data_IF_882299015229
#
_entry.id   IF_882299015229
#
_cell.length_a   1.000
_cell.length_b   1.000
_cell.length_c   1.000
_cell.angle_alpha   90.00
_cell.angle_beta   90.00
_cell.angle_gamma   90.00
#
_symmetry.space_group_name_H-M   'P 1'
#
loop_
_entity.id
_entity.type
_entity.pdbx_description
1 polymer ?
#
# COMPACT_ATOMS: atom_id res chain seq x y z
N UNK A 1 -19.52 20.00 16.50
CA UNK A 1 -18.58 20.19 15.31
C UNK A 1 -18.14 19.31 14.61
N UNK A 2 -19.14 19.43 13.59
CA UNK A 2 -19.03 18.83 12.12
C UNK A 2 -18.11 19.08 11.64
N UNK A 3 -16.36 18.37 11.43
CA UNK A 3 -15.22 18.26 10.85
C UNK A 3 -15.57 17.95 9.68
N UNK A 4 -15.40 18.81 8.96
CA UNK A 4 -15.15 19.08 7.62
C UNK A 4 -14.52 17.58 7.30
N UNK A 5 -15.02 16.82 6.13
CA UNK A 5 -14.10 15.13 6.23
C UNK A 5 -12.82 16.00 4.95
N UNK A 6 -11.54 15.22 5.45
CA UNK A 6 -10.17 15.72 4.46
C UNK A 6 -10.33 14.11 3.48
N UNK A 7 -10.57 14.56 2.53
CA UNK A 7 -10.03 13.10 1.50
C UNK A 7 -8.85 12.96 1.49
N UNK A 8 -8.43 11.74 1.55
CA UNK A 8 -6.93 11.28 1.35
C UNK A 8 -6.69 10.82 0.09
N UNK A 9 -7.72 11.11 -0.99
CA UNK A 9 -7.74 10.15 -2.45
C UNK A 9 -6.97 10.77 -3.07
N UNK A 10 -5.63 10.20 -4.18
CA UNK A 10 -4.83 10.88 -4.76
C UNK A 10 -5.54 11.34 -6.33
N UNK A 11 -5.64 9.76 -6.50
CA UNK A 11 -6.39 9.27 -7.58
C UNK A 11 -7.60 8.62 -7.89
N UNK A 12 -8.70 8.58 -8.75
CA UNK A 12 -9.98 8.11 -8.98
C UNK A 12 -10.10 7.94 -10.24
N UNK A 13 -10.46 6.60 -10.84
CA UNK A 13 -11.30 5.98 -11.73
C UNK A 13 -12.64 5.54 -11.35
N UNK A 14 -13.47 6.10 -12.07
CA UNK A 14 -15.14 6.15 -12.31
C UNK A 14 -15.52 5.57 -13.09
N UNK A 15 -16.97 4.55 -13.15
CA UNK A 15 -17.41 4.36 -14.43
C UNK A 15 -18.87 4.15 -13.59
N UNK A 16 -19.82 3.44 -14.49
CA UNK A 16 -21.38 3.60 -13.65
C UNK A 16 -21.75 2.71 -13.12
N UNK A 17 -20.31 1.20 -13.25
CA UNK A 17 -20.55 -0.11 -12.52
C UNK A 17 -18.96 -0.06 -11.44
N UNK A 18 -17.65 0.96 -11.32
CA UNK A 18 -16.99 0.73 -10.63
C UNK A 18 -16.18 1.70 -10.60
N UNK A 19 -15.70 1.86 -9.32
CA UNK A 19 -14.59 2.68 -8.91
C UNK A 19 -13.63 2.06 -8.31
N UNK A 20 -12.02 2.75 -8.54
CA UNK A 20 -10.52 2.36 -8.11
C UNK A 20 -10.00 3.69 -7.76
N UNK A 21 -9.77 3.60 -6.19
CA UNK A 21 -9.43 4.94 -6.03
C UNK A 21 -7.68 4.59 -5.31
N UNK A 22 -7.11 5.44 -5.59
CA UNK A 22 -5.81 5.07 -5.03
C UNK A 22 -5.57 6.32 -3.75
N UNK A 23 -5.56 6.17 -2.51
CA UNK A 23 -5.59 6.94 -1.21
C UNK A 23 -4.10 7.18 -0.38
N UNK A 24 -3.74 8.24 -0.13
CA UNK A 24 -2.59 8.31 0.84
C UNK A 24 -2.54 8.08 1.84
N UNK A 25 -1.87 7.06 2.41
CA UNK A 25 -1.17 6.49 3.30
C UNK A 25 0.12 6.31 3.66
N UNK A 26 0.70 7.65 2.99
CA UNK A 26 2.19 7.40 3.49
C UNK A 26 2.48 7.86 4.58
N UNK A 27 3.89 7.14 5.12
CA UNK A 27 4.22 7.63 6.87
C UNK A 27 5.65 7.83 6.37
N UNK A 28 6.17 8.86 7.58
CA UNK A 28 7.64 9.21 7.44
C UNK A 28 8.16 8.00 8.18
N UNK A 29 9.33 7.37 7.90
CA UNK A 29 10.30 6.68 9.23
C UNK A 29 10.44 7.97 10.41
N UNK A 30 10.82 6.75 11.39
CA UNK A 30 11.35 6.81 12.48
C UNK A 30 12.70 7.95 12.33
N UNK A 31 13.11 8.61 13.16
CA UNK A 31 14.19 9.57 13.21
C UNK A 31 15.78 8.67 13.39
N UNK A 32 15.44 7.39 14.18
CA UNK A 32 16.32 6.54 13.86
C UNK A 32 16.68 5.77 12.78
N UNK A 33 15.30 5.31 11.88
CA UNK A 33 15.73 4.92 10.21
C UNK A 33 15.64 6.03 9.54
N UNK A 34 15.67 7.27 9.85
CA UNK A 34 15.62 8.49 9.43
C UNK A 34 16.30 8.30 7.57
N UNK A 35 17.44 7.64 7.37
CA UNK A 35 17.78 7.42 5.62
C UNK A 35 16.45 6.84 4.78
N UNK A 36 15.83 5.54 5.78
CA UNK A 36 14.82 5.08 4.44
C UNK A 36 13.37 6.14 4.06
N UNK A 37 13.36 7.27 4.91
CA UNK A 37 12.34 8.08 4.55
C UNK A 37 10.90 8.16 4.59
N UNK A 38 10.56 6.75 4.08
CA UNK A 38 9.48 6.21 4.05
C UNK A 38 9.35 4.82 5.36
N UNK A 39 8.00 4.69 6.10
CA UNK A 39 9.02 3.57 7.04
C UNK A 39 8.42 2.64 6.57
N UNK A 40 9.14 1.36 6.86
CA UNK A 40 9.09 0.29 7.04
C UNK A 40 9.22 -0.60 7.84
N UNK A 41 8.47 -0.90 8.67
CA UNK A 41 7.67 -2.02 9.27
C UNK A 41 8.78 -1.71 10.82
N UNK A 42 9.43 -0.41 11.02
CA UNK A 42 9.65 0.05 12.71
C UNK A 42 8.61 -0.27 13.47
N UNK A 43 8.94 -0.65 14.55
CA UNK A 43 7.48 -0.73 15.99
C UNK A 43 7.70 0.67 16.41
N UNK A 44 6.34 0.81 16.69
CA UNK A 44 6.21 1.98 17.58
C UNK A 44 5.56 1.82 18.73
N UNK A 45 5.45 2.55 20.21
CA UNK A 45 5.73 2.40 21.25
C UNK A 45 4.20 1.59 21.52
N UNK A 46 3.03 1.34 20.54
CA UNK A 46 2.51 0.79 20.37
C UNK A 46 1.91 -0.39 19.55
N UNK A 47 3.49 -1.26 19.35
CA UNK A 47 3.34 -2.51 18.80
C UNK A 47 2.63 -2.39 17.44
N UNK A 48 2.45 -1.53 16.94
CA UNK A 48 2.27 -1.67 15.52
C UNK A 48 3.83 -0.93 14.37
N UNK A 49 3.00 -2.28 13.22
CA UNK A 49 4.97 -2.00 12.87
C UNK A 49 4.10 -0.82 11.57
N UNK A 50 4.81 0.01 11.71
CA UNK A 50 4.68 1.71 10.67
C UNK A 50 5.22 1.11 9.35
N UNK A 51 3.70 0.98 8.19
CA UNK A 51 4.22 0.84 6.98
C UNK A 51 4.26 1.88 6.15
N UNK A 52 4.84 2.75 5.18
CA UNK A 52 4.21 3.33 4.54
C UNK A 52 3.83 2.78 3.23
N UNK A 53 2.34 3.31 2.89
CA UNK A 53 1.65 2.46 1.57
C UNK A 53 0.89 3.72 0.91
N UNK A 54 0.41 2.99 0.09
CA UNK A 54 -0.88 3.68 -1.14
C UNK A 54 -1.86 2.95 -0.46
N UNK A 55 -3.12 3.24 -0.35
CA UNK A 55 -4.34 2.78 -0.22
C UNK A 55 -4.83 2.77 -1.70
N UNK A 56 -5.59 0.87 -2.25
CA UNK A 56 -6.37 1.19 -3.08
C UNK A 56 -7.72 0.79 -2.54
N UNK A 57 -8.69 1.30 -3.27
CA UNK A 57 -10.18 1.31 -2.71
C UNK A 57 -10.90 0.89 -4.26
N UNK A 58 -11.78 -0.39 -4.01
CA UNK A 58 -12.47 -0.34 -5.14
C UNK A 58 -14.25 -0.76 -4.84
N UNK A 59 -14.86 -0.46 -5.61
CA UNK A 59 -16.26 -0.23 -5.44
C UNK A 59 -16.63 -0.67 -6.49
N UNK A 60 -17.65 -1.77 -6.20
CA UNK A 60 -18.79 -2.12 -6.94
C UNK A 60 -19.99 -1.60 -7.40
N UNK A 61 -20.51 -0.80 -7.97
CA UNK A 61 -22.68 -0.66 -7.48
C UNK A 61 -23.79 -1.10 -8.92
N UNK A 62 -22.83 -2.33 -9.03
CA UNK A 62 -23.71 -3.06 -10.24
C UNK A 62 -25.52 -3.49 -9.47
N UNK A 63 -25.18 -4.02 -7.97
CA UNK A 63 -26.38 -4.01 -7.57
C UNK A 63 -27.24 -2.89 -6.74
N UNK A 64 -26.71 -1.64 -7.13
CA UNK A 64 -26.56 0.11 -6.46
C UNK A 64 -25.44 0.45 -5.17
N UNK A 65 -26.20 2.22 -5.30
CA UNK A 65 -25.45 2.73 -4.58
C UNK A 65 -25.55 2.53 -2.82
N UNK A 66 -24.38 3.42 -2.08
CA UNK A 66 -25.06 3.48 -0.64
C UNK A 66 -24.55 2.00 -0.30
N UNK A 67 -25.49 1.26 1.01
CA UNK A 67 -25.01 0.12 1.31
C UNK A 67 -25.07 -1.10 0.75
N UNK A 68 -25.60 -1.05 -0.74
CA UNK A 68 -25.84 -1.97 -1.72
C UNK A 68 -24.41 -1.86 -2.87
N UNK A 69 -23.19 -1.29 -2.24
CA UNK A 69 -21.92 -0.98 -2.88
C UNK A 69 -21.12 -1.57 -2.32
N UNK A 70 -20.38 -2.81 -2.83
CA UNK A 70 -19.66 -3.85 -2.40
C UNK A 70 -17.91 -2.66 -2.81
N UNK A 71 -17.68 -2.98 -1.13
CA UNK A 71 -15.82 -2.20 -1.14
C UNK A 71 -15.19 -2.92 -0.55
N UNK A 72 -13.90 -3.27 -1.13
CA UNK A 72 -12.97 -3.85 -0.90
C UNK A 72 -11.94 -2.78 -1.11
N UNK A 73 -10.29 -3.20 -0.32
CA UNK A 73 -9.58 -2.32 0.01
C UNK A 73 -8.41 -2.90 0.20
N UNK A 74 -7.43 -3.01 -0.83
CA UNK A 74 -5.75 -3.30 -0.48
C UNK A 74 -4.79 -2.07 -0.65
N UNK A 75 -3.35 -2.47 0.02
CA UNK A 75 -2.26 -1.39 0.18
C UNK A 75 -1.35 -2.35 -0.28
N UNK A 76 -0.59 -1.50 -1.16
CA UNK A 76 0.48 -1.34 -1.96
C UNK A 76 1.80 -0.54 -1.87
N UNK A 77 3.26 -1.16 -1.83
CA UNK A 77 3.98 -0.21 -0.97
C UNK A 77 4.53 1.19 -2.60
N UNK A 78 4.93 2.27 -1.84
CA UNK A 78 5.08 2.77 -2.53
C UNK A 78 6.41 2.70 -3.95
N UNK A 79 7.13 1.78 -3.88
CA UNK A 79 7.90 1.05 -4.81
C UNK A 79 6.77 -0.18 -5.68
N UNK A 80 6.35 -0.92 -4.42
CA UNK A 80 5.05 -1.78 -5.81
C UNK A 80 4.37 -0.66 -6.83
N UNK A 81 3.59 0.35 -6.13
CA UNK A 81 2.97 1.54 -7.08
C UNK A 81 3.89 1.84 -8.69
N UNK A 82 5.32 2.17 -7.81
CA UNK A 82 6.24 3.11 -9.46
C UNK A 82 6.53 1.40 -9.84
N UNK A 83 6.96 0.17 -9.66
CA UNK A 83 7.37 -0.50 -10.19
C UNK A 83 6.20 -1.19 -11.53
N UNK A 84 5.14 -1.30 -10.83
CA UNK A 84 3.50 -1.24 -11.61
C UNK A 84 3.65 -0.18 -13.04
N UNK A 85 3.29 1.11 -12.56
CA UNK A 85 3.68 1.76 -13.47
C UNK A 85 4.88 1.94 -14.50
N UNK A 86 5.50 1.20 -14.05
CA UNK A 86 7.41 1.04 -15.08
C UNK A 86 6.74 0.32 -15.74
N UNK A 87 6.38 -0.77 -15.27
CA UNK A 87 5.80 -2.08 -16.15
C UNK A 87 4.72 -2.11 -17.57
N UNK A 88 3.57 -0.54 -16.70
CA UNK A 88 3.07 -0.04 -17.93
C UNK A 88 3.82 0.85 -18.95
N UNK A 89 4.31 1.40 -18.80
CA UNK A 89 5.03 2.61 -19.24
C UNK A 89 6.26 1.67 -20.14
N UNK A 90 6.99 0.86 -19.92
CA UNK A 90 7.34 -0.04 -20.91
C UNK A 90 6.62 -0.93 -21.59
N UNK A 91 5.86 -0.68 -22.02
CA UNK A 91 4.57 -1.65 -22.79
C UNK A 91 4.39 -3.08 -22.91
N UNK A 92 4.82 -3.53 -21.64
CA UNK A 92 4.86 -4.95 -21.20
C UNK A 92 3.35 -5.89 -22.39
N UNK A 93 3.49 -6.90 -23.01
CA UNK A 93 2.05 -7.23 -23.57
C UNK A 93 1.54 -8.00 -22.84
N UNK A 94 1.80 -8.29 -21.28
CA UNK A 94 1.43 -9.78 -20.26
C UNK A 94 2.45 -9.27 -19.64
N UNK A 95 1.46 -9.52 -18.06
CA UNK A 95 1.79 -8.83 -16.85
C UNK A 95 1.47 -9.55 -15.83
N UNK A 96 1.84 -9.74 -14.29
CA UNK A 96 0.89 -10.23 -13.68
C UNK A 96 1.91 -9.99 -12.12
N UNK A 97 0.79 -8.82 -11.21
CA UNK A 97 1.16 -8.89 -9.89
C UNK A 97 -0.05 -8.91 -8.89
N UNK A 98 0.95 -9.86 -7.98
CA UNK A 98 -0.02 -10.43 -6.87
C UNK A 98 0.40 -10.32 -5.67
N UNK A 99 -0.73 -10.34 -4.65
CA UNK A 99 -0.47 -10.32 -3.25
C UNK A 99 -1.91 -10.62 -2.34
N UNK A 100 -1.20 -11.18 -1.24
CA UNK A 100 -1.71 -12.18 -0.56
C UNK A 100 -1.34 -11.78 0.54
N UNK A 101 -2.07 -10.63 1.77
CA UNK A 101 -1.82 -10.53 2.96
C UNK A 101 -2.90 -10.57 4.10
N UNK A 102 -2.08 -11.17 5.11
CA UNK A 102 -3.04 -11.67 6.31
C UNK A 102 -2.15 -11.01 7.56
N UNK A 103 -3.39 -9.78 8.33
CA UNK A 103 -3.24 -9.16 8.85
C UNK A 103 -4.14 -9.06 10.33
N UNK A 104 -3.88 -8.39 11.37
CA UNK A 104 -5.04 -8.08 12.41
C UNK A 104 -4.62 -9.74 13.95
N UNK A 105 -5.53 -8.84 14.69
CA UNK A 105 -5.47 -10.15 15.31
C UNK A 105 -6.63 -11.23 15.60
N UNK A 106 -6.10 -12.24 15.65
CA UNK A 106 -7.14 -13.41 14.96
C UNK A 106 -8.68 -13.07 16.01
N UNK A 107 -9.28 -13.20 15.62
CA UNK A 107 -11.06 -13.61 15.68
C UNK A 107 -10.97 -14.48 17.16
N UNK A 108 -12.25 -14.84 17.62
CA UNK A 108 -12.47 -16.19 18.14
C UNK A 108 -12.34 -17.19 17.87
N UNK A 109 -12.91 -16.86 16.59
CA UNK A 109 -12.37 -18.16 15.89
C UNK A 109 -11.31 -18.41 15.36
N UNK A 110 -9.91 -18.00 14.99
CA UNK A 110 -8.87 -18.00 14.85
C UNK A 110 -8.63 -16.82 13.83
N UNK A 111 -9.41 -16.42 13.34
CA UNK A 111 -9.48 -15.79 12.06
C UNK A 111 -8.83 -14.22 12.01
N UNK A 112 -7.78 -14.21 11.43
CA UNK A 112 -7.43 -12.46 10.73
C UNK A 112 -8.26 -12.17 9.39
N UNK A 113 -8.16 -11.19 9.46
CA UNK A 113 -8.34 -10.23 8.26
C UNK A 113 -7.30 -10.81 6.90
N UNK A 114 -7.60 -10.91 6.26
CA UNK A 114 -6.94 -11.32 4.85
C UNK A 114 -7.55 -9.96 3.10
N UNK A 115 -6.46 -9.33 2.62
CA UNK A 115 -6.49 -8.82 1.74
C UNK A 115 -6.00 -9.67 0.59
N UNK A 116 -6.22 -10.14 -0.63
CA UNK A 116 -6.06 -10.54 -2.09
C UNK A 116 -5.95 -9.43 -2.93
N UNK A 117 -5.11 -8.99 -3.74
CA UNK A 117 -4.66 -7.78 -4.87
C UNK A 117 -3.79 -9.02 -6.09
N UNK A 118 -5.06 -8.70 -7.11
CA UNK A 118 -4.31 -9.10 -8.44
C UNK A 118 -4.52 -8.06 -9.02
N UNK A 119 -3.31 -8.09 -10.27
CA UNK A 119 -3.04 -6.84 -11.11
C UNK A 119 -2.41 -7.44 -12.55
N UNK A 120 -3.53 -7.48 -13.45
CA UNK A 120 -2.82 -8.42 -14.73
C UNK A 120 -2.52 -7.70 -15.67
N UNK A 121 -1.61 -7.66 -16.85
CA UNK A 121 -2.01 -7.47 -17.94
C UNK A 121 -2.15 -8.49 -19.31
N UNK A 122 -3.31 -8.28 -20.28
CA UNK A 122 -3.13 -9.12 -21.49
C UNK A 122 -3.28 -8.13 -22.66
N UNK A 123 -2.42 -8.04 -23.52
CA UNK A 123 -2.32 -6.81 -24.23
C UNK A 123 -3.44 -7.77 -25.51
N UNK A 124 -3.89 -9.00 -25.81
CA UNK A 124 -4.89 -9.84 -26.96
C UNK A 124 -5.82 -10.75 -26.19
N UNK A 125 -6.65 -10.96 -26.57
CA UNK A 125 -8.03 -12.11 -26.18
C UNK A 125 -7.39 -14.03 -26.50
N UNK A 126 -8.18 -14.75 -25.95
CA UNK A 126 -7.67 -16.03 -26.51
C UNK A 126 -7.38 -16.26 -27.69
N UNK A 127 -8.10 -15.15 -28.89
CA UNK A 127 -8.21 -15.11 -30.59
C UNK A 127 -7.27 -14.79 -30.81
N UNK A 128 -6.16 -13.87 -30.39
CA UNK A 128 -5.26 -13.08 -30.43
C UNK A 128 -5.32 -11.66 -31.20
N UNK A 129 -6.89 -10.85 -30.75
CA UNK A 129 -7.08 -10.16 -30.86
C UNK A 129 -6.88 -9.23 -29.93
N UNK A 130 -6.84 -7.39 -30.03
CA UNK A 130 -6.16 -6.63 -29.00
C UNK A 130 -7.23 -5.95 -28.28
N UNK A 131 -7.24 -6.61 -26.94
CA UNK A 131 -7.81 -5.96 -25.78
C UNK A 131 -8.00 -4.26 -25.61
N UNK A 132 -9.35 -3.67 -25.76
CA UNK A 132 -9.05 -2.33 -25.57
C UNK A 132 -9.07 -1.91 -23.88
N UNK A 133 -9.80 -2.36 -23.21
CA UNK A 133 -9.46 -2.65 -21.55
C UNK A 133 -8.36 -3.57 -21.41
N UNK A 134 -6.79 -3.54 -22.11
CA UNK A 134 -5.85 -5.34 -21.21
C UNK A 134 -5.23 -5.26 -19.92
N UNK A 135 -6.13 -4.21 -18.85
CA UNK A 135 -5.69 -4.28 -17.48
C UNK A 135 -6.82 -4.93 -17.00
N UNK A 136 -6.55 -5.63 -16.31
CA UNK A 136 -7.72 -6.40 -15.27
C UNK A 136 -6.95 -5.92 -13.40
N UNK A 137 -7.93 -5.58 -12.80
CA UNK A 137 -7.71 -5.51 -11.22
C UNK A 137 -8.59 -6.22 -10.12
N UNK A 138 -8.23 -6.73 -9.32
CA UNK A 138 -9.27 -7.02 -8.36
C UNK A 138 -8.76 -7.24 -7.39
N UNK A 139 -9.61 -6.93 -6.25
CA UNK A 139 -9.72 -7.40 -4.87
C UNK A 139 -10.21 -8.44 -4.00
N UNK A 140 -10.08 -9.09 -3.44
CA UNK A 140 -10.46 -9.68 -2.27
C UNK A 140 -10.25 -9.10 -1.27
N UNK A 141 -11.20 -9.19 -0.05
CA UNK A 141 -11.53 -9.04 1.38
C UNK A 141 -12.24 -10.23 2.00
N UNK A 142 -11.71 -10.80 3.04
CA UNK A 142 -12.02 -11.77 3.51
C UNK A 142 -10.78 -12.16 4.80
N UNK A 143 -10.98 -13.53 5.31
CA UNK A 143 -10.35 -14.16 6.42
C UNK A 143 -9.97 -15.27 6.20
N UNK A 144 -9.01 -15.71 7.08
CA UNK A 144 -8.10 -16.68 6.94
C UNK A 144 -7.13 -16.82 8.54
N UNK A 145 -6.60 -18.24 8.53
CA UNK A 145 -5.87 -18.75 9.62
C UNK A 145 -4.67 -18.20 9.47
N UNK A 146 -3.83 -17.12 10.96
CA UNK A 146 -2.22 -16.93 10.56
C UNK A 146 -1.50 -18.16 11.30
N UNK A 147 -0.48 -18.20 10.24
CA UNK A 147 0.56 -19.06 10.96
C UNK A 147 1.53 -18.37 11.35
N UNK A 148 2.81 -18.55 12.09
CA UNK A 148 3.74 -17.77 12.21
C UNK A 148 4.91 -19.24 11.31
N UNK A 149 6.34 -18.21 10.59
CA UNK A 149 7.33 -19.22 10.17
C UNK A 149 8.17 -19.07 11.68
N UNK A 150 9.22 -19.64 11.71
CA UNK A 150 10.63 -19.70 11.85
C UNK A 150 11.42 -18.11 12.41
N UNK A 151 11.03 -17.02 10.71
CA UNK A 151 11.61 -16.34 11.18
C UNK A 151 10.42 -15.05 11.61
N UNK A 152 9.80 -15.32 12.29
CA UNK A 152 8.74 -14.39 12.46
C UNK A 152 7.89 -13.97 11.85
N UNK A 153 7.56 -14.18 10.75
CA UNK A 153 6.57 -14.10 9.47
C UNK A 153 5.23 -14.67 9.71
N UNK A 154 4.65 -13.84 9.82
CA UNK A 154 2.87 -14.16 9.79
C UNK A 154 2.63 -14.46 8.31
N UNK A 155 2.08 -15.56 7.87
CA UNK A 155 0.98 -16.62 6.92
C UNK A 155 -0.19 -16.77 6.73
N UNK A 156 -0.52 -17.18 5.68
CA UNK A 156 -2.10 -17.99 5.96
C UNK A 156 -1.65 -19.36 5.74
N UNK A 157 -2.78 -19.91 6.46
CA UNK A 157 -2.55 -21.53 6.55
C UNK A 157 -3.50 -22.04 5.23
N UNK A 158 -3.05 -22.95 4.73
CA UNK A 158 -3.33 -23.52 3.61
C UNK A 158 -4.86 -23.75 3.41
N UNK A 159 -5.48 -23.55 2.56
CA UNK A 159 -7.24 -23.37 2.29
C UNK A 159 -8.10 -23.35 3.18
N UNK A 160 -7.24 -22.19 4.14
CA UNK A 160 -8.24 -21.57 5.32
C UNK A 160 -8.74 -19.84 4.97
N UNK A 161 -8.35 -19.62 3.89
CA UNK A 161 -8.94 -18.70 3.30
C UNK A 161 -10.41 -18.75 2.64
N UNK A 162 -11.68 -17.68 3.61
CA UNK A 162 -13.08 -17.53 3.11
C UNK A 162 -13.09 -16.23 2.25
N UNK A 163 -13.32 -15.94 1.46
CA UNK A 163 -14.06 -14.60 0.69
C UNK A 163 -15.07 -14.12 1.03
N UNK A 164 -15.20 -12.76 1.81
CA UNK A 164 -16.18 -12.11 1.95
C UNK A 164 -16.71 -10.98 1.17
N UNK A 165 -15.87 -10.21 0.45
CA UNK A 165 -16.25 -9.55 -0.61
C UNK A 165 -15.27 -9.78 -2.21
N UNK A 166 -15.39 -9.49 -3.24
CA UNK A 166 -14.71 -9.66 -4.18
C UNK A 166 -14.88 -8.15 -5.02
N UNK A 167 -14.12 -7.65 -6.17
CA UNK A 167 -14.17 -6.52 -6.99
C UNK A 167 -13.16 -6.85 -7.73
N UNK A 168 -13.70 -6.49 -9.01
CA UNK A 168 -12.80 -6.62 -10.67
C UNK A 168 -13.04 -5.21 -11.42
N UNK A 169 -12.07 -4.44 -12.02
CA UNK A 169 -12.22 -3.49 -13.17
C UNK A 169 -11.83 -4.09 -13.91
N UNK A 170 -11.76 -3.63 -15.12
CA UNK A 170 -10.99 -3.86 -16.69
C UNK A 170 -10.49 -2.29 -17.00
N UNK A 171 -9.49 -2.31 -17.11
CA UNK A 171 -8.74 -0.57 -17.89
C UNK A 171 -8.07 -0.48 -18.41
N UNK A 172 -8.10 0.98 -19.52
CA UNK A 172 -7.62 1.10 -20.70
C UNK A 172 -6.20 1.24 -19.84
N UNK A 173 -5.19 1.31 -21.09
CA UNK A 173 -3.79 1.80 -20.51
C UNK A 173 -3.81 2.89 -20.07
N UNK A 174 -4.75 3.90 -20.57
CA UNK A 174 -4.51 5.37 -20.35
C UNK A 174 -5.48 5.91 -19.25
N UNK A 175 -6.12 5.06 -18.35
CA UNK A 175 -6.76 5.00 -17.16
C UNK A 175 -6.06 4.15 -16.06
N UNK A 176 -5.08 3.26 -16.39
CA UNK A 176 -4.49 2.84 -15.33
C UNK A 176 -3.18 3.86 -15.44
N UNK A 177 -2.40 4.42 -16.44
CA UNK A 177 -1.74 4.81 -16.27
C UNK A 177 -1.53 6.44 -15.38
N UNK A 178 -3.00 7.16 -15.69
CA UNK A 178 -3.77 8.49 -15.11
C UNK A 178 -3.70 7.89 -13.68
N UNK A 179 -3.92 6.61 -12.63
CA UNK A 179 -3.65 6.39 -11.63
C UNK A 179 -2.50 6.59 -11.37
N UNK A 180 -1.96 5.85 -11.48
CA UNK A 180 -0.37 5.22 -11.20
C UNK A 180 0.52 6.51 -11.15
N UNK A 181 0.47 7.08 -12.33
CA UNK A 181 1.50 8.49 -12.64
C UNK A 181 0.98 9.43 -11.57
N UNK A 182 -0.37 9.86 -11.31
CA UNK A 182 -0.70 11.02 -10.10
C UNK A 182 -0.28 10.20 -8.55
N UNK A 183 -0.21 9.14 -8.39
CA UNK A 183 0.62 8.32 -7.25
C UNK A 183 2.24 8.49 -7.39
N UNK A 184 2.35 8.86 -8.36
CA UNK A 184 4.18 8.65 -8.58
C UNK A 184 3.99 9.62 -8.41
N UNK A 185 3.42 11.11 -8.66
CA UNK A 185 3.69 12.33 -9.10
C UNK A 185 3.87 12.85 -7.38
N UNK A 186 2.58 12.05 -6.93
CA UNK A 186 2.18 12.60 -5.39
C UNK A 186 3.27 12.28 -4.37
N UNK A 187 3.72 10.70 -4.59
CA UNK A 187 4.80 10.45 -3.47
C UNK A 187 6.28 10.77 -3.70
N UNK A 188 6.20 11.36 -4.66
CA UNK A 188 7.68 12.39 -5.30
C UNK A 188 7.64 13.98 -4.76
N UNK A 189 6.61 14.75 -4.41
CA UNK A 189 6.28 15.59 -4.21
C UNK A 189 5.98 15.38 -2.41
N UNK A 190 5.47 14.27 -2.15
CA UNK A 190 5.42 13.78 -0.38
C UNK A 190 7.01 13.94 0.23
N UNK A 191 7.53 13.27 -0.56
CA UNK A 191 8.80 12.64 -0.31
C UNK A 191 9.94 14.04 -0.18
N UNK A 192 9.69 15.39 -1.26
CA UNK A 192 10.55 16.41 -1.17
C UNK A 192 9.95 17.29 0.11
N UNK A 193 8.74 17.03 0.58
CA UNK A 193 7.93 18.04 1.27
C UNK A 193 8.66 17.14 2.82
N UNK A 194 8.38 16.38 3.32
CA UNK A 194 8.94 15.78 4.40
C UNK A 194 10.65 14.88 4.07
N UNK A 195 11.38 15.33 3.33
CA UNK A 195 12.36 14.74 3.66
C UNK A 195 13.43 15.16 4.24
N UNK A 196 13.06 16.75 3.94
CA UNK A 196 14.52 17.57 4.28
C UNK A 196 14.17 17.81 5.94
N UNK A 197 13.29 18.25 6.26
CA UNK A 197 13.06 18.09 7.67
C UNK A 197 13.42 16.72 8.62
N UNK A 198 13.41 15.74 7.88
CA UNK A 198 13.57 14.54 8.81
C UNK A 198 15.43 14.44 8.44
N UNK A 199 15.46 14.32 7.60
CA UNK A 199 16.87 14.53 7.36
C UNK A 199 17.90 15.31 8.10
N UNK A 200 17.05 16.65 8.61
CA UNK A 200 17.85 17.83 9.05
C UNK A 200 18.04 17.50 10.87
N UNK A 201 16.97 16.78 11.55
CA UNK A 201 16.34 16.67 12.61
C UNK A 201 17.59 15.54 13.07
N UNK A 202 17.47 14.12 12.09
CA UNK A 202 18.86 13.40 12.34
C UNK A 202 19.75 13.40 12.53
N UNK A 203 20.30 14.47 11.24
CA UNK A 203 21.40 14.91 11.35
C UNK A 203 22.09 15.62 13.27
N UNK A 204 21.40 16.30 13.36
CA UNK A 204 21.39 17.42 14.29
C UNK A 204 21.97 16.36 15.76
N UNK A 205 20.58 15.40 15.81
CA UNK A 205 20.62 14.08 17.20
C UNK A 205 22.03 13.31 16.90
N UNK A 206 22.60 12.71 15.57
CA UNK A 206 23.53 12.57 15.59
C UNK A 206 24.84 13.03 15.98
N UNK A 207 24.72 14.77 15.98
CA UNK A 207 25.91 15.33 16.38
C UNK A 207 25.56 15.50 17.68
N UNK A 208 24.62 15.75 18.65
CA UNK A 208 24.74 16.00 19.92
C UNK A 208 25.15 14.25 20.63
N UNK A 209 24.80 13.34 20.44
CA UNK A 209 24.93 12.57 20.72
C UNK A 209 26.38 11.82 20.52
N UNK A 210 27.03 12.12 19.42
CA UNK A 210 28.88 11.87 19.44
C UNK A 210 29.29 13.39 20.26
N UNK A 211 28.92 14.56 20.94
CA UNK A 211 29.63 15.61 21.48
C UNK A 211 29.06 14.75 23.16
N UNK A 212 28.01 13.81 23.27
CA UNK A 212 27.87 13.47 24.44
C UNK A 212 28.74 12.03 24.88
N UNK A 213 28.80 11.58 24.04
CA UNK A 213 30.04 11.08 24.32
C UNK A 213 31.55 10.95 24.28
N UNK A 214 32.12 12.18 23.63
CA UNK A 214 32.86 12.70 23.58
C UNK A 214 33.24 13.83 24.93
N UNK A 215 32.25 14.49 25.40
CA UNK A 215 31.87 14.86 26.93
C UNK A 215 31.83 13.91 27.45
N UNK A 216 31.52 12.38 27.89
CA UNK A 216 31.59 11.50 28.70
C UNK A 216 32.99 10.90 29.16
N UNK A 217 33.84 10.09 27.68
CA UNK A 217 35.06 10.03 27.78
C UNK A 217 36.23 10.49 28.41
N UNK A 218 36.19 12.51 28.32
CA UNK A 218 37.03 13.46 29.28
C UNK A 218 36.67 13.25 31.17
N UNK A 219 35.43 12.78 31.20
CA UNK A 219 35.32 12.62 33.01
C UNK A 219 36.38 12.13 33.61
N UNK A 220 37.58 12.43 34.59
CA UNK A 220 38.41 11.83 35.06
C UNK A 220 37.87 11.14 36.37
N UNK A 221 37.99 9.52 36.25
CA UNK A 221 37.35 8.39 36.91
C UNK A 221 38.41 9.21 38.14
N UNK A 222 36.54 9.39 39.25
CA UNK A 222 36.93 9.62 41.11
C UNK A 222 37.45 8.27 41.65
#
# INVERSE_FOLDING_TARGET
MNHDYISPQIAVYKNSKNLVEFRDKLKVASLECYAHIHADGEATEDSWKRTSLIGILMKDYSAGTGDKAITVMANISPDESKFVLSRLNAGFPTFEFKQDKIFGTPDANGYSSVTKLRLQRAATDRAGKPRNCPWYMEIENGKGIPQRNSNGGTYMKPNSYISEKKVSANLTDLDLFKLLNRVSSYIDAWEKAIAPSLITRAKKAIQENQAEEEGQTNQPAA
#
